data_IF_177703693534
#
_entry.id   IF_177703693534
#
_cell.length_a   1.000
_cell.length_b   1.000
_cell.length_c   1.000
_cell.angle_alpha   90.00
_cell.angle_beta   90.00
_cell.angle_gamma   90.00
#
_symmetry.space_group_name_H-M   'P 1'
#
loop_
_entity.id
_entity.type
_entity.pdbx_description
1 polymer ?
#
# COMPACT_ATOMS: atom_id res chain seq x y z
N UNK A 1 33.20 -91.06 -57.10
CA UNK A 1 32.59 -89.84 -57.91
C UNK A 1 33.62 -88.95 -58.11
N UNK A 2 34.29 -88.75 -59.19
CA UNK A 2 35.00 -87.67 -59.65
C UNK A 2 34.78 -86.66 -59.41
N UNK A 3 35.49 -85.79 -59.03
CA UNK A 3 35.42 -84.56 -58.77
C UNK A 3 35.89 -83.88 -60.28
N UNK A 4 34.04 -83.67 -61.12
CA UNK A 4 34.62 -82.52 -62.36
C UNK A 4 34.44 -81.26 -62.32
N UNK A 5 35.67 -80.77 -62.76
CA UNK A 5 35.93 -79.75 -62.86
C UNK A 5 34.43 -78.36 -62.80
N UNK A 6 33.04 -79.24 -63.15
CA UNK A 6 32.11 -78.37 -63.31
C UNK A 6 31.43 -77.92 -61.70
N UNK A 7 32.25 -79.15 -60.54
CA UNK A 7 31.72 -78.77 -59.13
C UNK A 7 32.35 -78.16 -58.55
N UNK A 8 33.61 -78.04 -58.87
CA UNK A 8 34.74 -76.72 -58.62
C UNK A 8 34.38 -75.29 -59.20
N UNK A 9 34.16 -75.19 -60.51
CA UNK A 9 33.61 -74.03 -60.83
C UNK A 9 32.17 -73.42 -60.17
N UNK A 10 31.38 -74.75 -59.72
CA UNK A 10 29.84 -74.04 -59.30
C UNK A 10 30.19 -73.87 -57.63
N UNK A 11 31.66 -74.57 -57.06
CA UNK A 11 32.04 -73.79 -56.06
C UNK A 11 32.49 -72.45 -55.91
N UNK A 12 32.83 -72.20 -56.62
CA UNK A 12 33.37 -70.90 -57.03
C UNK A 12 32.46 -69.41 -56.78
N UNK A 13 31.42 -69.64 -58.27
CA UNK A 13 30.24 -69.11 -58.35
C UNK A 13 29.60 -69.07 -57.03
N UNK A 14 29.35 -70.04 -56.01
CA UNK A 14 28.88 -70.00 -55.07
C UNK A 14 29.25 -68.67 -53.81
N UNK A 15 30.93 -69.25 -54.02
CA UNK A 15 31.86 -68.35 -53.14
C UNK A 15 31.65 -67.07 -53.41
N UNK A 16 31.90 -66.47 -54.17
CA UNK A 16 31.29 -65.31 -55.48
C UNK A 16 30.05 -64.33 -55.21
N UNK A 17 29.54 -65.60 -54.72
CA UNK A 17 27.83 -64.94 -54.84
C UNK A 17 27.85 -64.82 -53.03
N UNK A 18 28.01 -65.83 -52.42
CA UNK A 18 28.26 -65.63 -51.35
C UNK A 18 28.79 -64.24 -50.69
N UNK A 19 30.09 -63.99 -51.05
CA UNK A 19 30.64 -62.93 -50.77
C UNK A 19 30.09 -61.37 -51.24
N UNK A 20 29.59 -61.87 -51.72
CA UNK A 20 28.61 -60.54 -52.74
C UNK A 20 27.45 -59.67 -52.22
N UNK A 21 27.06 -61.36 -51.74
CA UNK A 21 25.79 -60.86 -50.71
C UNK A 21 25.61 -60.27 -48.86
N UNK A 22 27.33 -60.85 -48.68
CA UNK A 22 27.43 -60.59 -47.66
C UNK A 22 28.33 -59.16 -47.51
N UNK A 23 28.94 -58.70 -48.82
CA UNK A 23 29.67 -57.51 -48.81
C UNK A 23 28.90 -56.23 -49.27
N UNK A 24 27.32 -56.71 -49.96
CA UNK A 24 26.45 -55.95 -50.24
C UNK A 24 25.03 -55.90 -49.66
N UNK A 25 24.55 -56.95 -49.43
CA UNK A 25 23.10 -57.01 -49.31
C UNK A 25 22.93 -56.96 -47.62
N UNK A 26 24.00 -57.89 -47.14
CA UNK A 26 23.85 -58.28 -45.17
C UNK A 26 24.26 -56.54 -44.78
N UNK A 27 25.01 -55.55 -45.25
CA UNK A 27 25.01 -54.54 -43.99
C UNK A 27 24.36 -53.44 -44.90
N UNK A 28 23.35 -53.45 -45.55
CA UNK A 28 22.33 -52.51 -46.35
C UNK A 28 20.44 -53.00 -45.14
N UNK A 29 20.88 -54.11 -44.95
CA UNK A 29 19.88 -55.03 -44.25
C UNK A 29 19.86 -54.74 -42.33
N UNK A 30 21.11 -54.95 -41.93
CA UNK A 30 21.75 -54.52 -40.92
C UNK A 30 21.28 -52.68 -40.40
N UNK A 31 21.86 -51.90 -41.33
CA UNK A 31 21.76 -50.75 -41.19
C UNK A 31 20.08 -49.80 -41.07
N UNK A 32 19.37 -50.65 -42.09
CA UNK A 32 17.87 -50.36 -41.90
C UNK A 32 17.50 -50.77 -40.47
N UNK A 33 17.91 -52.07 -39.96
CA UNK A 33 17.58 -52.01 -38.50
C UNK A 33 18.11 -51.40 -37.60
N UNK A 34 19.41 -50.74 -37.34
CA UNK A 34 19.91 -50.23 -36.73
C UNK A 34 19.10 -48.57 -36.32
N UNK A 35 19.25 -48.41 -38.17
CA UNK A 35 18.71 -46.91 -37.53
C UNK A 35 17.10 -46.97 -37.38
N UNK A 36 16.11 -47.94 -37.15
CA UNK A 36 15.00 -48.40 -36.68
C UNK A 36 15.55 -47.92 -35.36
N UNK A 37 16.10 -49.06 -34.64
CA UNK A 37 16.37 -49.34 -33.34
C UNK A 37 16.98 -47.74 -32.63
N UNK A 38 17.57 -47.66 -33.44
CA UNK A 38 18.00 -46.25 -33.16
C UNK A 38 16.78 -44.79 -32.97
N UNK A 39 15.84 -44.62 -33.93
CA UNK A 39 14.97 -43.66 -33.79
C UNK A 39 14.13 -44.20 -32.86
N UNK A 40 13.74 -45.28 -32.50
CA UNK A 40 12.98 -45.67 -31.36
C UNK A 40 13.55 -45.23 -30.30
N UNK A 41 15.04 -45.67 -29.81
CA UNK A 41 15.67 -45.62 -28.69
C UNK A 41 15.49 -43.76 -28.52
N UNK A 42 15.74 -43.50 -29.47
CA UNK A 42 15.70 -41.85 -29.00
C UNK A 42 14.39 -41.40 -29.07
N UNK A 43 13.64 -41.76 -29.80
CA UNK A 43 12.44 -41.47 -29.35
C UNK A 43 11.67 -41.66 -28.34
N UNK A 44 12.31 -42.37 -27.61
CA UNK A 44 11.73 -43.25 -26.05
C UNK A 44 12.58 -42.08 -24.98
N UNK A 45 13.81 -42.33 -25.30
CA UNK A 45 14.69 -41.27 -24.53
C UNK A 45 13.75 -39.54 -24.36
N UNK A 46 13.75 -39.51 -25.82
CA UNK A 46 13.16 -37.78 -25.75
C UNK A 46 11.74 -38.16 -25.08
N UNK A 47 10.95 -38.52 -25.13
CA UNK A 47 9.42 -39.07 -24.48
C UNK A 47 9.49 -38.79 -23.05
N UNK A 48 10.56 -39.86 -22.66
CA UNK A 48 10.88 -39.71 -21.24
C UNK A 48 11.53 -38.38 -20.43
N UNK A 49 12.35 -37.74 -21.04
CA UNK A 49 12.96 -36.29 -20.79
C UNK A 49 11.76 -35.27 -20.49
N UNK A 50 10.87 -35.39 -21.63
CA UNK A 50 9.46 -34.54 -22.28
C UNK A 50 9.16 -34.41 -20.86
N UNK A 51 8.76 -35.75 -20.12
CA UNK A 51 7.99 -35.85 -19.57
C UNK A 51 8.32 -35.25 -18.05
N UNK A 52 9.70 -35.51 -18.06
CA UNK A 52 10.43 -34.64 -17.23
C UNK A 52 10.53 -33.66 -16.80
N UNK A 53 10.65 -32.89 -18.03
CA UNK A 53 10.58 -31.45 -17.79
C UNK A 53 9.63 -30.92 -17.79
N UNK A 54 8.62 -31.55 -18.13
CA UNK A 54 7.03 -31.35 -17.73
C UNK A 54 6.70 -31.20 -16.45
N UNK A 55 7.15 -32.26 -15.75
CA UNK A 55 6.89 -32.26 -14.45
C UNK A 55 7.61 -31.25 -13.36
N UNK A 56 8.97 -30.92 -14.23
CA UNK A 56 9.85 -30.07 -13.22
C UNK A 56 9.02 -28.69 -13.47
N UNK A 57 8.60 -28.24 -14.84
CA UNK A 57 7.94 -26.93 -15.70
C UNK A 57 6.85 -26.97 -14.06
N UNK A 58 5.76 -27.95 -14.40
CA UNK A 58 4.58 -27.92 -13.58
C UNK A 58 5.01 -27.26 -12.13
N UNK A 59 6.20 -28.03 -11.29
CA UNK A 59 6.66 -28.15 -9.79
C UNK A 59 6.99 -26.57 -10.04
N UNK A 60 8.00 -25.99 -10.84
CA UNK A 60 8.32 -24.50 -11.01
C UNK A 60 7.04 -23.62 -10.75
N UNK A 61 6.67 -23.76 -11.92
CA UNK A 61 4.55 -23.16 -12.04
C UNK A 61 3.88 -22.95 -10.54
N UNK A 62 3.74 -24.07 -10.33
CA UNK A 62 3.48 -24.12 -9.07
C UNK A 62 3.97 -23.31 -7.60
N UNK A 63 5.54 -23.26 -7.65
CA UNK A 63 6.20 -22.99 -6.86
C UNK A 63 6.08 -21.41 -7.10
N UNK A 64 6.08 -21.10 -8.05
CA UNK A 64 5.76 -19.62 -8.40
C UNK A 64 4.75 -18.57 -8.35
N UNK A 65 3.52 -19.80 -8.48
CA UNK A 65 2.15 -19.56 -7.68
C UNK A 65 1.91 -19.14 -6.05
N UNK A 66 2.95 -20.04 -5.67
CA UNK A 66 2.85 -20.27 -4.43
C UNK A 66 3.33 -19.41 -3.79
N UNK A 67 4.46 -18.86 -3.91
CA UNK A 67 5.34 -17.51 -3.78
C UNK A 67 4.49 -16.26 -4.23
N UNK A 68 3.98 -16.13 -5.06
CA UNK A 68 3.31 -14.91 -5.44
C UNK A 68 2.13 -14.90 -4.48
N UNK A 69 1.25 -15.74 -4.13
CA UNK A 69 0.47 -15.56 -2.94
C UNK A 69 0.65 -15.09 -1.73
N UNK A 70 2.13 -16.00 -1.05
CA UNK A 70 2.48 -15.41 -0.11
C UNK A 70 2.86 -13.82 -0.09
N UNK A 71 3.66 -13.27 -0.91
CA UNK A 71 4.10 -12.08 -1.57
C UNK A 71 2.82 -11.58 -1.31
N UNK A 72 1.63 -11.73 -1.59
CA UNK A 72 0.84 -10.90 -2.40
C UNK A 72 -0.22 -10.37 -0.46
N UNK A 73 -0.16 -11.36 0.20
CA UNK A 73 -0.69 -11.62 1.78
C UNK A 73 -0.11 -11.15 2.52
N UNK A 74 1.49 -11.08 2.01
CA UNK A 74 2.30 -10.27 3.20
C UNK A 74 2.17 -8.48 2.76
N UNK A 75 2.10 -8.14 1.15
CA UNK A 75 1.80 -6.81 0.88
C UNK A 75 0.40 -6.55 1.06
N UNK A 76 -0.40 -7.15 1.40
CA UNK A 76 -2.09 -7.15 1.99
C UNK A 76 -1.92 -6.80 3.31
N UNK A 77 -0.93 -7.41 4.64
CA UNK A 77 -0.83 -7.54 5.53
C UNK A 77 -0.22 -6.09 5.96
N UNK A 78 1.23 -5.75 5.16
CA UNK A 78 1.24 -4.46 5.35
C UNK A 78 1.08 -3.35 5.12
N UNK A 79 0.11 -2.77 4.03
CA UNK A 79 -0.80 -2.29 4.05
C UNK A 79 -1.67 -1.71 4.83
N UNK A 80 -2.25 -2.92 5.48
CA UNK A 80 -3.12 -2.58 6.20
C UNK A 80 -2.89 -2.46 7.72
N UNK A 81 -1.35 -2.79 7.98
CA UNK A 81 -0.35 -1.88 9.49
C UNK A 81 -0.56 -0.67 8.98
N UNK A 82 -0.04 0.00 8.18
CA UNK A 82 0.35 0.78 7.71
C UNK A 82 -0.85 1.95 7.29
N UNK A 83 -2.08 1.75 7.18
CA UNK A 83 -3.25 2.30 7.53
C UNK A 83 -3.83 2.41 8.77
N UNK A 84 -3.37 0.96 9.45
CA UNK A 84 -3.82 1.45 11.08
C UNK A 84 -3.10 2.37 11.50
N UNK A 85 -1.92 2.49 11.44
CA UNK A 85 -0.77 3.50 11.40
C UNK A 85 -0.98 4.90 11.57
N UNK A 86 -1.28 5.16 10.22
CA UNK A 86 -1.70 6.19 9.44
C UNK A 86 -3.41 6.79 10.21
N UNK A 87 -4.24 5.71 10.57
CA UNK A 87 -5.37 6.35 11.03
C UNK A 87 -4.88 6.55 12.54
N UNK A 88 -4.18 6.32 13.52
CA UNK A 88 -3.85 6.43 14.79
C UNK A 88 -3.04 7.67 14.93
N UNK A 89 -1.76 7.81 13.89
CA UNK A 89 -1.41 9.53 13.65
C UNK A 89 -2.52 10.33 13.50
N UNK A 90 -3.31 9.94 12.24
CA UNK A 90 -4.48 11.02 12.29
C UNK A 90 -5.18 11.78 13.24
N UNK A 91 -5.55 10.79 13.47
CA UNK A 91 -5.65 10.52 15.19
C UNK A 91 -5.46 11.05 16.15
N UNK A 92 -4.23 10.85 16.42
CA UNK A 92 -3.19 11.73 17.23
C UNK A 92 -3.18 12.97 17.17
N UNK A 93 -3.11 14.15 15.70
CA UNK A 93 -2.92 14.99 14.94
C UNK A 93 -4.06 15.73 15.24
N UNK A 94 -5.24 15.23 15.20
CA UNK A 94 -6.64 15.90 15.28
C UNK A 94 -7.02 15.98 17.07
N UNK A 95 -6.60 14.96 17.69
CA UNK A 95 -6.60 15.76 19.30
C UNK A 95 -5.65 16.31 19.65
N UNK A 96 -4.58 16.89 18.92
CA UNK A 96 -3.45 17.34 19.23
C UNK A 96 -4.39 18.97 18.94
N UNK A 97 -3.97 18.55 17.78
CA UNK A 97 -4.61 20.44 17.74
C UNK A 97 -6.25 20.90 18.11
N UNK A 98 -7.41 19.78 17.66
CA UNK A 98 -8.50 19.69 19.02
C UNK A 98 -8.57 20.78 20.26
N UNK A 99 -7.09 20.26 20.74
CA UNK A 99 -6.82 21.10 22.14
C UNK A 99 -6.24 21.87 21.92
N UNK A 100 -5.49 22.05 21.31
CA UNK A 100 -4.99 24.21 20.62
C UNK A 100 -6.00 24.35 20.69
N UNK A 101 -6.67 24.49 19.42
CA UNK A 101 -8.17 25.12 19.36
C UNK A 101 -8.89 25.75 20.68
N UNK A 102 -9.39 24.83 21.15
CA UNK A 102 -9.74 24.96 22.69
C UNK A 102 -8.87 25.80 23.71
N UNK A 103 -7.67 25.73 23.58
CA UNK A 103 -6.80 26.38 24.37
C UNK A 103 -7.15 27.86 24.10
N UNK A 104 -6.81 28.14 22.33
CA UNK A 104 -6.97 29.17 21.70
C UNK A 104 -8.54 29.88 22.45
N UNK A 105 -9.43 29.07 22.13
CA UNK A 105 -10.81 29.46 22.59
C UNK A 105 -10.82 30.06 23.67
N UNK A 106 -10.34 29.20 24.92
CA UNK A 106 -10.46 29.45 26.41
C UNK A 106 -9.91 30.86 26.48
N UNK A 107 -8.71 30.92 25.81
CA UNK A 107 -8.00 32.30 25.80
C UNK A 107 -8.46 33.58 25.11
N UNK A 108 -9.09 33.26 24.42
CA UNK A 108 -10.06 34.28 23.74
C UNK A 108 -11.25 34.81 24.53
N UNK A 109 -11.78 33.65 24.94
CA UNK A 109 -13.24 34.12 25.67
C UNK A 109 -12.53 34.59 27.28
N UNK A 110 -11.38 34.40 27.89
CA UNK A 110 -11.10 35.15 29.09
C UNK A 110 -10.59 36.73 29.00
N UNK A 111 -10.29 36.86 27.23
CA UNK A 111 -9.72 38.47 26.34
C UNK A 111 -11.36 38.82 26.95
N UNK A 112 -12.33 38.27 26.20
CA UNK A 112 -13.19 38.98 25.51
C UNK A 112 -14.54 39.24 27.17
N UNK A 113 -13.97 38.23 27.58
CA UNK A 113 -14.65 38.36 29.60
C UNK A 113 -14.07 40.06 30.01
N UNK A 114 -12.60 40.27 29.99
CA UNK A 114 -12.09 41.10 30.77
C UNK A 114 -12.24 42.36 29.61
N UNK A 115 -12.75 42.30 28.50
CA UNK A 115 -13.13 43.51 27.95
C UNK A 115 -14.60 43.85 28.40
N UNK A 116 -15.44 42.85 28.38
CA UNK A 116 -17.04 43.06 28.70
C UNK A 116 -17.02 43.84 30.50
N UNK A 117 -15.83 42.97 31.19
CA UNK A 117 -15.88 43.99 32.13
C UNK A 117 -15.29 45.51 32.33
N UNK A 118 -14.78 45.61 31.73
CA UNK A 118 -13.73 46.79 31.32
C UNK A 118 -15.13 47.60 31.04
N UNK A 119 -15.90 47.86 29.67
CA UNK A 119 -17.25 48.25 29.36
C UNK A 119 -18.05 48.53 30.10
N UNK A 120 -18.25 46.86 31.05
CA UNK A 120 -19.34 47.20 32.10
C UNK A 120 -18.93 48.33 33.27
N UNK A 121 -17.85 48.49 33.49
CA UNK A 121 -17.66 49.34 34.59
C UNK A 121 -17.26 50.82 33.95
N UNK A 122 -17.27 51.23 32.45
CA UNK A 122 -17.43 52.08 31.98
C UNK A 122 -18.82 52.52 31.98
N UNK A 123 -20.00 51.64 31.70
CA UNK A 123 -21.16 52.02 31.60
C UNK A 123 -21.92 52.06 33.46
N UNK A 124 -21.19 51.64 34.34
CA UNK A 124 -21.65 51.96 35.52
C UNK A 124 -21.09 53.42 36.28
N UNK A 125 -19.81 53.33 35.88
CA UNK A 125 -19.07 54.84 36.43
C UNK A 125 -20.33 56.04 36.00
N UNK A 126 -20.43 56.07 34.03
CA UNK A 126 -21.46 56.61 33.76
C UNK A 126 -22.95 56.55 34.26
N UNK A 127 -23.34 55.88 34.73
CA UNK A 127 -24.71 55.78 35.36
C UNK A 127 -24.71 56.53 36.91
N UNK A 128 -23.55 56.13 37.48
CA UNK A 128 -23.07 56.69 38.87
C UNK A 128 -23.06 58.27 39.08
N UNK A 129 -22.25 58.80 38.12
CA UNK A 129 -22.27 60.15 37.51
C UNK A 129 -23.57 60.82 37.12
N UNK A 130 -24.23 60.01 36.39
CA UNK A 130 -25.62 60.61 36.73
C UNK A 130 -26.73 60.73 37.62
N UNK A 131 -26.44 59.48 38.18
CA UNK A 131 -27.09 59.54 39.57
C UNK A 131 -26.79 60.38 40.63
N UNK A 132 -24.95 60.72 40.82
CA UNK A 132 -24.85 61.58 41.91
C UNK A 132 -25.30 63.46 41.26
N UNK A 133 -25.48 63.37 39.82
CA UNK A 133 -26.11 65.10 39.53
C UNK A 133 -27.41 64.67 39.18
N UNK A 134 -27.78 63.90 39.60
CA UNK A 134 -29.15 63.83 39.91
C UNK A 134 -29.78 63.75 41.21
N UNK A 135 -29.00 63.28 42.16
CA UNK A 135 -28.97 63.43 44.03
C UNK A 135 -28.50 64.91 43.69
N UNK A 136 -27.65 65.56 43.29
CA UNK A 136 -26.97 67.31 43.72
C UNK A 136 -28.29 68.22 43.32
N UNK A 137 -28.86 67.89 41.94
CA UNK A 137 -29.84 68.55 40.95
C UNK A 137 -31.23 68.47 42.16
N UNK A 138 -31.59 67.57 43.48
CA UNK A 138 -32.95 67.48 44.13
C UNK A 138 -31.74 68.21 45.04
N UNK A 139 -30.86 67.51 46.27
CA UNK A 139 -30.17 68.84 47.37
C UNK A 139 -30.07 70.01 47.11
N UNK A 140 -30.30 70.71 45.67
CA UNK A 140 -29.52 72.06 45.27
C UNK A 140 -31.75 72.47 45.21
N UNK A 141 -32.17 72.47 45.74
CA UNK A 141 -33.85 72.71 45.88
C UNK A 141 -33.62 74.48 46.36
N UNK A 142 -34.65 74.97 45.76
CA UNK A 142 -34.80 76.33 45.47
C UNK A 142 -34.69 76.97 47.24
N UNK A 143 -35.16 76.36 47.91
CA UNK A 143 -35.61 76.50 49.36
C UNK A 143 -34.26 77.02 50.31
N UNK A 144 -32.98 75.97 49.62
CA UNK A 144 -31.64 76.28 50.23
C UNK A 144 -31.12 77.66 49.31
N UNK A 145 -31.06 77.80 48.57
CA UNK A 145 -30.32 78.90 47.94
C UNK A 145 -31.64 80.54 48.29
N UNK A 146 -32.64 80.64 48.68
CA UNK A 146 -33.14 81.40 48.60
C UNK A 146 -33.21 81.85 50.25
N UNK A 147 -32.48 81.41 51.30
CA UNK A 147 -32.04 81.43 52.67
C UNK A 147 -30.35 82.01 52.87
N UNK A 148 -29.93 81.68 51.52
CA UNK A 148 -28.91 81.93 51.61
C UNK A 148 -28.30 83.14 50.75
N UNK A 149 -29.34 83.48 50.03
CA UNK A 149 -29.16 85.03 49.14
C UNK A 149 -29.70 85.69 50.15
N UNK A 150 -31.28 85.78 50.72
CA UNK A 150 -31.67 86.58 51.87
C UNK A 150 -30.56 87.00 53.34
N UNK A 151 -29.65 85.86 53.10
CA UNK A 151 -28.44 86.25 54.69
C UNK A 151 -27.34 86.90 53.92
N UNK A 152 -27.17 87.20 52.40
CA UNK A 152 -26.01 87.59 51.98
C UNK A 152 -26.44 89.22 51.82
N UNK A 153 -27.94 89.87 50.99
CA UNK A 153 -28.43 90.93 51.11
C UNK A 153 -29.09 91.53 51.76
N UNK A 154 -28.47 91.17 53.40
CA UNK A 154 -28.84 91.63 54.43
C UNK A 154 -27.44 92.32 55.12
N UNK A 155 -26.83 91.71 54.76
CA UNK A 155 -25.22 92.44 54.88
C UNK A 155 -24.15 93.42 54.11
N UNK A 156 -25.33 94.09 53.00
CA UNK A 156 -25.28 94.96 52.45
C UNK A 156 -26.22 96.49 52.81
#
# INVERSE_FOLDING_TARGET
MNINLTLVVQMLVFALLVFGTMRFIWPHILDAMEERSRKIAQGLAAAEQGEQELAEARDKADAIIREARERASHIIEQAQHAARDLVEQAKGAARSEGARILAAAQQQIELDTTRAREALRREVAGIAVRAASKLLAREIDARTHADLLDKLTAQI
#
